data_IF_528412451295
#
_entry.id   IF_528412451295
#
_cell.length_a   1.000
_cell.length_b   1.000
_cell.length_c   1.000
_cell.angle_alpha   90.00
_cell.angle_beta   90.00
_cell.angle_gamma   90.00
#
_symmetry.space_group_name_H-M   'P 1'
#
loop_
_entity.id
_entity.type
_entity.pdbx_description
1 polymer ?
#
# COMPACT_ATOMS: atom_id res chain seq x y z
N UNK A 1 -20.66 6.01 -22.85
CA UNK A 1 -20.03 5.65 -22.01
C UNK A 1 -20.35 3.92 -21.88
N UNK A 2 -19.72 2.73 -22.06
CA UNK A 2 -19.89 1.37 -21.62
C UNK A 2 -18.49 1.53 -20.60
N UNK A 3 -19.14 1.35 -18.95
CA UNK A 3 -18.03 1.40 -18.21
C UNK A 3 -18.51 -0.77 -18.28
N UNK A 4 -16.96 -1.30 -19.05
CA UNK A 4 -16.94 -2.48 -18.58
C UNK A 4 -16.26 -2.77 -17.30
N UNK A 5 -16.86 -2.64 -15.99
CA UNK A 5 -16.34 -2.87 -15.13
C UNK A 5 -16.49 -4.66 -14.82
N UNK A 6 -15.08 -5.50 -15.23
CA UNK A 6 -14.54 -6.56 -14.18
C UNK A 6 -14.16 -6.39 -13.45
N UNK A 7 -14.62 -6.76 -12.36
CA UNK A 7 -13.89 -7.95 -11.59
C UNK A 7 -14.66 -8.98 -10.49
N UNK A 8 -14.06 -10.12 -9.83
CA UNK A 8 -14.66 -11.45 -9.44
C UNK A 8 -14.68 -11.67 -8.23
N UNK A 9 -15.72 -12.98 -7.77
CA UNK A 9 -14.74 -13.68 -6.65
C UNK A 9 -15.00 -15.08 -7.44
N UNK A 10 -13.63 -16.10 -7.06
CA UNK A 10 -13.45 -17.08 -7.74
C UNK A 10 -12.44 -16.42 -9.13
N UNK A 11 -11.75 -15.51 -9.07
CA UNK A 11 -10.67 -14.75 -9.82
C UNK A 11 -10.40 -13.28 -8.96
N UNK A 12 -10.40 -12.53 -10.50
CA UNK A 12 -9.87 -11.13 -10.81
C UNK A 12 -10.71 -10.31 -9.07
N UNK A 13 -10.42 -9.04 -8.99
CA UNK A 13 -10.72 -8.25 -7.72
C UNK A 13 -12.17 -7.98 -7.63
N UNK A 14 -12.35 -6.68 -7.14
CA UNK A 14 -13.42 -5.94 -7.17
C UNK A 14 -13.49 -4.58 -6.94
N UNK A 15 -13.53 -3.77 -8.11
CA UNK A 15 -13.62 -2.36 -7.81
C UNK A 15 -14.83 -1.62 -7.82
N UNK A 16 -14.76 -0.97 -6.48
CA UNK A 16 -15.93 0.03 -6.27
C UNK A 16 -15.36 1.08 -6.99
N UNK A 17 -16.17 1.78 -7.80
CA UNK A 17 -15.91 3.36 -8.38
C UNK A 17 -16.73 4.35 -6.98
N UNK A 18 -16.03 5.01 -6.57
CA UNK A 18 -17.31 6.06 -5.66
C UNK A 18 -17.62 7.27 -6.67
N UNK A 19 -17.27 7.84 -7.96
CA UNK A 19 -17.56 8.48 -8.47
C UNK A 19 -17.25 8.34 -10.26
N UNK A 20 -18.07 8.55 -11.42
CA UNK A 20 -17.77 8.92 -12.35
C UNK A 20 -18.37 9.81 -12.63
N UNK A 21 -17.46 11.05 -13.11
CA UNK A 21 -17.78 12.66 -13.78
C UNK A 21 -17.42 12.55 -15.36
N UNK A 22 -18.15 13.03 -15.90
CA UNK A 22 -18.60 13.16 -17.56
C UNK A 22 -18.05 14.67 -17.44
N UNK A 23 -16.83 14.68 -18.46
CA UNK A 23 -16.34 16.35 -18.45
C UNK A 23 -16.59 16.28 -19.95
N UNK A 24 -16.75 17.88 -20.19
CA UNK A 24 -16.66 18.29 -21.57
C UNK A 24 -14.94 18.21 -21.52
N UNK A 25 -14.55 18.09 -22.94
CA UNK A 25 -13.01 18.18 -23.45
C UNK A 25 -12.84 19.38 -23.55
N UNK A 26 -12.42 20.39 -23.00
CA UNK A 26 -12.53 21.92 -22.87
C UNK A 26 -10.86 22.49 -22.63
N UNK A 27 -9.55 23.15 -23.61
CA UNK A 27 -8.90 23.25 -23.41
C UNK A 27 -8.52 24.66 -22.15
N UNK A 28 -8.82 23.96 -20.99
CA UNK A 28 -8.84 25.08 -19.88
C UNK A 28 -7.06 24.63 -19.34
N UNK A 29 -6.25 25.72 -19.18
CA UNK A 29 -4.76 26.17 -18.46
C UNK A 29 -5.15 24.84 -17.59
N UNK A 30 -4.66 24.11 -16.99
CA UNK A 30 -4.45 23.29 -16.06
C UNK A 30 -2.70 23.41 -15.51
N UNK A 31 -2.92 24.06 -13.92
CA UNK A 31 -1.41 23.51 -13.69
C UNK A 31 -1.23 22.09 -12.69
N UNK A 32 -0.58 21.45 -13.07
CA UNK A 32 -0.03 20.11 -12.58
C UNK A 32 1.31 20.91 -11.48
N UNK A 33 1.55 20.21 -10.58
CA UNK A 33 2.49 20.43 -9.48
C UNK A 33 3.16 19.07 -8.84
N UNK A 34 3.89 18.37 -8.98
CA UNK A 34 4.07 17.43 -8.13
C UNK A 34 4.87 17.88 -6.84
N UNK A 35 4.87 17.16 -5.30
CA UNK A 35 5.01 17.64 -4.35
C UNK A 35 5.89 16.09 -3.49
N UNK A 36 6.90 16.20 -3.04
CA UNK A 36 7.66 15.32 -2.43
C UNK A 36 7.34 15.28 -1.16
N UNK A 37 7.44 14.14 -0.60
CA UNK A 37 6.87 13.32 0.72
C UNK A 37 7.77 13.57 1.64
N UNK A 38 7.40 14.90 2.73
CA UNK A 38 8.03 15.51 3.32
C UNK A 38 8.48 14.61 4.61
N UNK A 39 7.42 13.89 5.41
CA UNK A 39 7.73 12.77 6.53
C UNK A 39 7.23 11.60 5.48
N UNK A 40 7.04 10.57 6.20
CA UNK A 40 6.73 9.34 6.03
C UNK A 40 7.03 8.38 7.28
N UNK A 41 6.20 7.64 8.28
CA UNK A 41 6.04 6.73 9.34
C UNK A 41 5.13 5.83 9.28
N UNK A 42 5.90 4.59 8.99
CA UNK A 42 5.26 3.22 9.07
C UNK A 42 4.68 3.31 10.36
N UNK A 43 3.42 2.45 10.80
CA UNK A 43 3.04 2.52 11.67
C UNK A 43 2.09 0.61 11.75
N UNK A 44 2.17 0.12 12.47
CA UNK A 44 1.57 -0.94 13.24
C UNK A 44 0.42 -1.05 13.69
N UNK A 45 -0.56 -0.56 13.34
CA UNK A 45 -2.28 -0.16 14.09
C UNK A 45 -3.03 -1.44 14.35
N UNK A 46 -2.54 -2.01 13.33
CA UNK A 46 -3.26 -3.70 13.43
C UNK A 46 -4.44 -3.68 12.10
N UNK A 47 -4.61 -4.59 11.74
CA UNK A 47 -5.65 -5.13 10.73
C UNK A 47 -6.85 -4.16 10.89
N UNK A 48 -7.46 -3.75 9.84
CA UNK A 48 -8.64 -2.41 10.15
C UNK A 48 -10.08 -3.36 10.38
N UNK A 49 -10.75 -2.89 11.73
CA UNK A 49 -12.23 -4.01 11.82
C UNK A 49 -13.21 -3.61 10.73
N UNK A 50 -13.88 -4.42 9.89
CA UNK A 50 -14.36 -4.39 8.98
C UNK A 50 -15.89 -3.97 9.60
N UNK A 51 -16.72 -3.46 8.75
CA UNK A 51 -18.18 -2.26 9.03
C UNK A 51 -19.16 -3.54 8.96
N UNK A 52 -19.64 -4.72 8.05
CA UNK A 52 -20.24 -5.77 7.88
C UNK A 52 -19.42 -7.05 7.38
N UNK A 53 -18.75 -7.68 8.62
CA UNK A 53 -18.09 -9.39 8.08
C UNK A 53 -19.05 -10.09 7.66
N UNK A 54 -20.08 -10.35 8.12
CA UNK A 54 -21.10 -11.47 8.01
C UNK A 54 -21.77 -11.04 6.48
N UNK A 55 -21.56 -10.13 5.73
CA UNK A 55 -22.30 -9.93 4.41
C UNK A 55 -21.79 -10.06 3.26
N UNK A 56 -21.04 -11.06 2.46
CA UNK A 56 -20.31 -11.31 1.80
C UNK A 56 -20.44 -10.65 0.27
N UNK A 57 -21.25 -10.18 0.15
CA UNK A 57 -22.22 -9.61 -1.15
C UNK A 57 -21.94 -8.02 -0.83
N UNK A 58 -21.50 -7.58 0.29
CA UNK A 58 -21.71 -6.02 0.46
C UNK A 58 -20.09 -5.03 0.07
N UNK A 59 -19.81 -4.17 -0.65
CA UNK A 59 -18.41 -3.45 -0.08
C UNK A 59 -17.98 -4.12 0.89
N UNK A 60 -16.40 -3.95 0.98
CA UNK A 60 -15.68 -4.50 1.98
C UNK A 60 -14.89 -3.28 3.04
N UNK A 61 -16.14 -2.45 3.36
CA UNK A 61 -15.37 -1.35 4.27
C UNK A 61 -15.27 -1.50 5.30
N UNK A 62 -14.08 -0.90 5.73
CA UNK A 62 -13.52 -0.54 7.10
C UNK A 62 -13.51 0.52 7.86
N UNK A 63 -13.01 0.31 9.13
CA UNK A 63 -12.54 1.09 9.85
C UNK A 63 -11.19 1.37 10.27
N UNK A 64 -10.07 2.36 9.92
CA UNK A 64 -8.82 1.99 10.19
C UNK A 64 -8.19 2.07 12.11
N UNK A 65 -8.93 0.98 12.57
CA UNK A 65 -8.93 1.35 14.07
C UNK A 65 -8.05 0.41 14.43
N UNK A 66 -7.14 -0.29 13.63
CA UNK A 66 -6.26 -1.38 14.41
C UNK A 66 -7.03 -2.46 15.05
N UNK A 67 -8.52 -2.61 15.08
CA UNK A 67 -9.24 -3.60 15.89
C UNK A 67 -9.60 -4.72 15.37
N UNK A 68 -9.62 -5.01 14.26
CA UNK A 68 -9.52 -6.30 13.47
C UNK A 68 -8.96 -7.69 13.73
N UNK A 69 -10.00 -8.82 13.93
CA UNK A 69 -9.31 -9.87 14.10
C UNK A 69 -7.74 -10.01 13.08
N UNK A 70 -6.82 -10.78 14.31
CA UNK A 70 -5.36 -11.08 13.28
C UNK A 70 -5.82 -12.26 12.47
N UNK A 71 -4.96 -12.72 11.26
CA UNK A 71 -5.58 -13.85 10.89
C UNK A 71 -4.06 -14.83 10.45
N UNK A 72 -3.75 -15.40 11.31
CA UNK A 72 -2.20 -16.03 11.81
C UNK A 72 -2.06 -16.87 10.75
N UNK A 73 -3.68 -17.80 10.09
CA UNK A 73 -3.21 -18.78 8.69
C UNK A 73 -2.66 -17.59 7.55
N UNK A 74 -2.36 -16.58 8.00
CA UNK A 74 -1.80 -15.38 6.58
C UNK A 74 -0.60 -15.10 7.08
N UNK A 75 0.18 -15.37 8.12
CA UNK A 75 1.24 -14.83 8.36
C UNK A 75 2.48 -15.05 6.94
N UNK A 76 3.34 -14.10 6.69
CA UNK A 76 4.74 -14.49 5.94
C UNK A 76 5.26 -14.80 6.69
N UNK A 77 6.86 -15.66 5.74
CA UNK A 77 7.97 -15.89 6.42
C UNK A 77 8.83 -14.54 5.91
N UNK A 78 9.99 -14.10 6.38
CA UNK A 78 10.78 -12.97 5.75
C UNK A 78 10.83 -12.06 6.82
N UNK A 79 11.56 -11.10 6.77
CA UNK A 79 11.76 -9.68 7.03
C UNK A 79 10.51 -8.80 7.03
N UNK A 80 10.21 -7.36 7.66
CA UNK A 80 9.52 -6.68 7.46
C UNK A 80 10.30 -5.47 8.08
N UNK A 81 9.65 -3.99 7.01
CA UNK A 81 10.01 -2.62 7.71
C UNK A 81 9.98 -2.53 9.11
N UNK A 82 10.94 -1.84 9.53
CA UNK A 82 10.50 -1.49 11.06
C UNK A 82 9.84 -0.24 11.13
N UNK A 83 8.89 -0.28 12.13
CA UNK A 83 8.35 0.99 12.66
C UNK A 83 8.90 2.30 12.36
N UNK A 84 8.40 3.37 12.51
CA UNK A 84 8.80 4.93 12.29
C UNK A 84 9.28 5.33 10.97
N UNK A 85 10.11 6.14 11.06
CA UNK A 85 10.46 6.92 9.53
C UNK A 85 10.60 5.94 8.66
N UNK A 86 10.54 6.33 7.67
CA UNK A 86 10.32 5.14 5.95
C UNK A 86 10.78 6.51 4.79
N UNK A 87 10.81 7.74 5.01
CA UNK A 87 10.60 8.71 4.05
C UNK A 87 11.59 8.49 2.50
N UNK A 88 12.77 8.01 3.17
CA UNK A 88 13.71 7.65 2.39
C UNK A 88 13.29 6.11 1.04
N UNK A 89 12.68 5.30 1.70
CA UNK A 89 11.80 4.24 1.12
C UNK A 89 10.90 4.54 0.57
N UNK A 90 10.34 5.92 0.67
CA UNK A 90 8.70 6.23 -0.55
C UNK A 90 9.02 7.93 -1.35
N UNK A 91 10.56 7.87 -1.23
CA UNK A 91 10.67 9.33 -2.01
C UNK A 91 11.02 9.04 -3.29
N UNK A 92 11.16 7.63 -3.93
CA UNK A 92 11.49 7.49 -5.39
C UNK A 92 10.97 6.00 -5.82
N UNK A 93 11.54 5.55 -6.90
CA UNK A 93 11.45 4.44 -7.57
C UNK A 93 12.69 3.72 -7.96
N UNK A 94 12.89 2.96 -6.71
CA UNK A 94 14.06 2.04 -6.41
C UNK A 94 13.88 0.82 -5.92
N UNK A 95 15.02 0.01 -5.65
CA UNK A 95 14.65 -1.40 -5.29
C UNK A 95 15.07 -1.53 -3.84
N UNK A 96 14.41 -0.50 -3.12
CA UNK A 96 14.40 -0.57 -1.29
C UNK A 96 13.20 -0.05 -1.18
N UNK A 97 12.39 -1.23 -1.01
CA UNK A 97 11.02 -0.66 -0.33
C UNK A 97 10.62 -0.94 1.00
N UNK A 98 9.62 0.04 0.95
CA UNK A 98 8.54 -0.32 2.15
C UNK A 98 8.07 -1.79 2.67
N UNK A 99 8.50 -2.58 3.08
CA UNK A 99 7.83 -3.79 2.66
C UNK A 99 6.88 -3.67 4.47
N UNK A 100 5.44 -4.10 4.09
CA UNK A 100 4.66 -3.98 5.19
C UNK A 100 4.22 -5.29 5.12
N UNK A 101 3.21 -5.65 6.49
CA UNK A 101 2.67 -6.48 7.04
C UNK A 101 1.00 -5.92 6.79
N UNK A 102 -0.08 -6.82 7.02
CA UNK A 102 -1.37 -6.80 7.10
C UNK A 102 -1.89 -5.90 8.37
N UNK A 103 -1.93 -5.02 8.31
CA UNK A 103 -2.39 -3.85 9.37
C UNK A 103 -1.53 -3.14 9.86
N UNK A 104 -0.39 -3.00 8.50
CA UNK A 104 0.90 -1.60 8.72
C UNK A 104 -0.40 -0.27 8.36
N UNK A 105 0.39 0.17 8.69
CA UNK A 105 0.02 2.00 7.78
C UNK A 105 1.04 2.53 7.63
N UNK A 106 1.25 3.48 6.75
CA UNK A 106 1.89 4.46 6.59
C UNK A 106 1.29 5.58 6.54
N UNK A 107 1.76 6.65 7.52
CA UNK A 107 1.31 8.15 7.75
C UNK A 107 2.18 8.96 6.41
N UNK A 108 1.56 9.55 5.25
CA UNK A 108 2.40 10.54 4.16
C UNK A 108 2.06 11.78 4.74
N UNK A 109 3.31 12.86 5.04
CA UNK A 109 3.09 14.08 5.28
C UNK A 109 3.60 15.13 4.14
N UNK A 110 2.33 15.65 3.64
CA UNK A 110 3.00 16.59 2.40
C UNK A 110 3.30 18.35 2.53
N UNK A 111 4.14 18.91 2.41
CA UNK A 111 3.94 20.78 2.50
C UNK A 111 4.36 20.69 1.49
N UNK A 112 4.15 22.55 1.41
CA UNK A 112 4.12 23.50 0.26
C UNK A 112 3.02 23.10 -0.43
N UNK A 113 1.49 22.73 -0.23
CA UNK A 113 0.54 22.91 -1.10
C UNK A 113 -0.01 24.31 -1.09
N UNK A 114 0.10 24.92 -2.73
CA UNK A 114 -0.33 26.26 -2.70
C UNK A 114 -1.55 26.20 -2.90
N UNK A 115 -2.69 27.15 -2.28
CA UNK A 115 -4.06 27.10 -2.67
C UNK A 115 -4.26 28.02 -3.97
N UNK A 116 -5.55 27.25 -4.10
CA UNK A 116 -6.24 27.40 -5.68
C UNK A 116 -6.57 28.83 -5.69
N UNK A 117 -5.87 29.62 -7.32
CA UNK A 117 -6.20 30.72 -8.13
C UNK A 117 -7.87 30.85 -7.40
N UNK A 118 -8.13 32.35 -7.19
CA UNK A 118 -9.21 32.98 -7.03
C UNK A 118 -10.35 32.00 -8.69
N UNK A 119 -11.54 31.82 -8.22
CA UNK A 119 -12.27 30.77 -9.16
C UNK A 119 -11.65 29.42 -9.70
N UNK A 120 -10.53 28.92 -9.61
CA UNK A 120 -10.07 27.30 -9.83
C UNK A 120 -10.41 26.21 -8.77
N UNK A 121 -10.81 25.13 -9.15
CA UNK A 121 -10.73 23.88 -8.14
C UNK A 121 -9.69 23.18 -8.38
N UNK A 122 -9.04 22.68 -6.78
CA UNK A 122 -8.29 22.06 -6.53
C UNK A 122 -8.26 20.87 -6.87
N UNK A 123 -7.57 19.51 -7.00
CA UNK A 123 -7.78 18.35 -6.63
C UNK A 123 -6.12 17.79 -6.46
N UNK A 124 -5.86 16.88 -5.34
CA UNK A 124 -4.57 16.33 -4.70
C UNK A 124 -5.06 14.50 -5.45
N UNK A 125 -3.75 14.26 -5.97
CA UNK A 125 -3.52 12.88 -6.18
C UNK A 125 -2.36 12.08 -5.46
N UNK A 126 -2.55 11.41 -4.78
CA UNK A 126 -1.74 10.24 -4.03
C UNK A 126 -1.46 9.57 -5.56
N UNK A 127 0.30 9.60 -6.28
CA UNK A 127 0.81 8.88 -7.15
C UNK A 127 1.70 7.59 -6.13
N UNK A 128 0.98 6.35 -6.00
CA UNK A 128 2.28 5.71 -5.35
C UNK A 128 2.14 4.53 -6.05
N UNK A 129 3.16 3.66 -5.91
CA UNK A 129 3.85 2.21 -6.73
C UNK A 129 3.79 1.26 -5.44
N UNK A 130 2.61 0.68 -5.76
CA UNK A 130 2.53 -0.57 -4.42
C UNK A 130 2.88 -2.00 -5.40
N UNK A 131 3.70 -2.54 -4.71
CA UNK A 131 3.47 -4.10 -5.11
C UNK A 131 3.06 -5.01 -3.65
N UNK A 132 2.08 -5.62 -4.67
CA UNK A 132 0.92 -6.18 -3.66
C UNK A 132 1.32 -7.92 -4.22
N UNK A 133 1.44 -8.69 -3.32
CA UNK A 133 1.54 -10.85 -3.86
C UNK A 133 0.48 -11.33 -3.49
N UNK A 134 -0.16 -11.64 -4.53
CA UNK A 134 -1.44 -12.06 -4.80
C UNK A 134 -1.55 -13.65 -3.69
N UNK A 135 -2.28 -13.86 -2.93
CA UNK A 135 -2.28 -14.96 -2.07
C UNK A 135 -2.99 -15.98 -2.54
N UNK A 136 -4.24 -15.46 -3.23
CA UNK A 136 -5.15 -16.54 -3.83
C UNK A 136 -4.84 -16.95 -5.59
N UNK A 137 -4.55 -17.63 -5.86
CA UNK A 137 -4.17 -18.01 -7.82
C UNK A 137 -5.57 -19.13 -7.66
N UNK A 138 -5.96 -18.93 -8.74
CA UNK A 138 -7.55 -19.54 -9.03
C UNK A 138 -7.23 -21.03 -9.72
N UNK A 139 -8.01 -22.15 -8.98
CA UNK A 139 -7.51 -23.42 -9.40
C UNK A 139 -6.05 -24.19 -8.47
N UNK A 140 -5.46 -22.85 -8.35
CA UNK A 140 -4.43 -23.95 -7.41
C UNK A 140 -4.68 -24.22 -5.89
N UNK A 141 -4.85 -25.84 -5.28
CA UNK A 141 -5.25 -26.18 -3.82
C UNK A 141 -4.54 -25.87 -2.87
N UNK A 142 -3.66 -24.93 -3.15
CA UNK A 142 -2.32 -24.32 -2.10
C UNK A 142 -2.33 -22.92 -2.64
N UNK A 143 -1.57 -22.07 -1.39
CA UNK A 143 -1.08 -20.75 -2.21
C UNK A 143 -0.10 -21.25 -2.76
N UNK A 144 0.72 -20.35 -3.31
CA UNK A 144 2.23 -20.55 -4.22
C UNK A 144 2.69 -20.37 -2.84
N UNK A 145 4.23 -20.92 -3.10
CA UNK A 145 5.29 -20.64 -2.27
C UNK A 145 5.61 -19.12 -1.89
N UNK A 146 5.74 -18.45 -3.12
CA UNK A 146 5.99 -17.21 -3.34
C UNK A 146 5.26 -15.69 -2.51
N UNK A 147 3.80 -16.96 -2.35
CA UNK A 147 2.77 -16.16 -1.49
C UNK A 147 3.06 -16.10 0.32
N UNK A 148 3.44 -17.50 0.47
CA UNK A 148 3.98 -17.40 1.98
C UNK A 148 5.23 -16.77 2.19
N UNK A 149 6.32 -15.93 1.46
CA UNK A 149 7.31 -15.98 1.94
C UNK A 149 7.74 -14.15 0.95
N UNK A 150 8.21 -13.30 2.10
CA UNK A 150 8.10 -11.88 1.50
C UNK A 150 9.22 -11.84 0.43
N UNK A 151 10.73 -12.44 0.42
CA UNK A 151 11.66 -13.01 -0.14
C UNK A 151 10.77 -13.88 -1.43
N UNK A 152 11.57 -13.85 -2.73
CA UNK A 152 12.15 -12.66 -3.21
C UNK A 152 11.50 -11.38 -3.10
N UNK A 153 11.81 -10.14 -2.92
CA UNK A 153 11.40 -8.88 -3.43
C UNK A 153 11.63 -8.55 -4.64
N UNK A 154 10.85 -7.82 -5.61
CA UNK A 154 10.91 -7.81 -7.37
C UNK A 154 11.93 -6.14 -7.40
N UNK A 155 12.77 -6.29 -8.21
CA UNK A 155 13.85 -5.17 -8.19
C UNK A 155 12.97 -4.41 -9.61
N UNK A 156 12.78 -2.94 -9.51
CA UNK A 156 12.10 -2.44 -9.95
C UNK A 156 12.57 -2.27 -12.13
N UNK A 157 13.61 -2.53 -12.05
CA UNK A 157 14.19 -2.20 -13.37
C UNK A 157 14.33 -3.56 -14.61
N UNK A 158 14.49 -4.44 -13.96
CA UNK A 158 14.35 -5.69 -15.14
C UNK A 158 14.54 -7.26 -14.12
N UNK A 159 14.28 -8.16 -15.42
CA UNK A 159 14.57 -9.22 -14.76
C UNK A 159 16.11 -9.58 -14.20
N UNK A 160 16.45 -10.47 -13.15
CA UNK A 160 17.63 -11.09 -12.83
C UNK A 160 18.55 -11.39 -14.45
N UNK A 161 20.37 -11.24 -14.12
CA UNK A 161 20.95 -11.19 -12.65
C UNK A 161 21.63 -9.92 -12.74
N UNK A 162 21.38 -8.71 -12.33
CA UNK A 162 22.36 -8.25 -11.51
C UNK A 162 22.15 -8.06 -10.00
N UNK A 163 22.58 -8.10 -9.45
CA UNK A 163 23.25 -7.76 -8.20
C UNK A 163 22.68 -6.64 -7.69
N UNK A 164 21.87 -6.13 -7.01
CA UNK A 164 21.62 -4.82 -6.30
C UNK A 164 23.32 -4.23 -6.21
N UNK A 165 23.66 -3.39 -5.94
CA UNK A 165 25.28 -2.95 -5.42
C UNK A 165 24.96 -3.50 -3.76
N UNK A 166 25.79 -4.40 -3.72
CA UNK A 166 25.77 -5.09 -1.94
C UNK A 166 25.93 -4.52 -0.77
N UNK A 167 26.46 -3.25 -1.11
CA UNK A 167 26.84 -2.78 -0.18
C UNK A 167 25.38 -1.98 0.36
N UNK A 168 25.01 -1.20 -0.76
CA UNK A 168 23.65 -0.48 -0.45
C UNK A 168 22.79 -1.35 -0.20
N UNK A 169 22.42 -1.99 -0.84
CA UNK A 169 21.42 -3.52 -0.76
C UNK A 169 21.34 -3.80 0.80
N UNK A 170 22.51 -4.14 1.35
CA UNK A 170 22.94 -4.81 2.48
C UNK A 170 22.44 -4.10 4.07
N UNK A 171 23.19 -2.49 3.29
CA UNK A 171 22.89 -1.65 4.36
C UNK A 171 21.27 -1.23 4.37
N UNK A 172 20.41 -1.18 3.71
CA UNK A 172 18.64 -1.14 3.22
C UNK A 172 18.43 -2.27 4.19
N UNK A 173 18.65 -3.22 3.69
CA UNK A 173 18.23 -4.51 4.77
C UNK A 173 18.24 -4.42 6.32
N UNK A 174 19.74 -4.63 6.29
CA UNK A 174 20.10 -4.32 7.95
C UNK A 174 19.27 -2.91 8.65
N UNK A 175 18.95 -2.14 8.02
CA UNK A 175 18.74 -0.75 8.71
C UNK A 175 17.23 -0.93 8.56
N UNK A 176 16.40 -1.34 7.96
CA UNK A 176 15.10 -1.13 7.80
C UNK A 176 14.69 -2.88 8.10
N UNK A 177 14.99 -3.72 7.40
CA UNK A 177 13.99 -5.51 7.58
C UNK A 177 14.51 -6.05 8.43
N UNK A 178 13.34 -5.55 10.07
CA UNK A 178 14.25 -5.35 11.03
C UNK A 178 13.11 -6.13 11.98
N UNK A 179 12.17 -6.07 11.52
CA UNK A 179 10.73 -6.57 12.17
C UNK A 179 10.36 -8.14 11.91
N UNK A 180 9.67 -9.01 12.10
CA UNK A 180 9.64 -10.56 12.06
C UNK A 180 7.47 -10.03 11.72
N UNK A 181 7.48 -10.80 10.93
CA UNK A 181 5.68 -10.61 11.14
C UNK A 181 4.98 -11.17 11.99
N UNK A 182 3.56 -11.19 12.37
CA UNK A 182 2.89 -11.67 13.88
C UNK A 182 3.57 -11.02 14.94
N UNK A 183 5.13 -10.51 14.80
CA UNK A 183 5.33 -9.49 16.21
C UNK A 183 4.78 -8.77 15.89
N UNK A 184 3.00 -8.64 17.49
CA UNK A 184 2.42 -7.75 17.65
C UNK A 184 2.91 -6.19 17.85
N UNK A 185 2.40 -5.36 17.36
CA UNK A 185 2.57 -3.53 18.11
C UNK A 185 1.76 -3.99 19.02
N UNK A 186 2.16 -2.86 19.93
CA UNK A 186 1.05 -2.07 20.70
C UNK A 186 -0.07 -1.44 20.50
N UNK A 187 -1.14 -1.61 20.53
CA UNK A 187 -2.58 -1.08 20.08
C UNK A 187 -2.44 0.73 20.52
N UNK A 188 -2.41 1.41 19.46
CA UNK A 188 -2.47 3.01 19.79
C UNK A 188 -3.13 3.08 21.13
N UNK A 189 -2.99 3.64 21.98
CA UNK A 189 -3.82 4.44 22.97
C UNK A 189 -4.16 5.82 22.33
N UNK A 190 -4.95 5.75 21.53
CA UNK A 190 -5.67 7.09 20.84
C UNK A 190 -5.85 8.45 21.84
N UNK A 191 -4.99 9.24 21.72
CA UNK A 191 -5.18 10.76 22.71
C UNK A 191 -6.81 10.82 22.63
N UNK A 192 -7.16 11.90 23.41
CA UNK A 192 -8.75 12.20 23.38
C UNK A 192 -8.84 13.49 23.55
#
# INVERSE_FOLDING_TARGET
>A
MRLCLGTHQRGQAMWYLDRVRLTEENDLPVKVSHLEVAQAELEQPGPPSLLYPDQPHRPRLSIDDGGGLPMPERQVDGMLTRCGSVAELVAGDDDRMAVMDRGDGVELCFEGIEPPAPGAEQSLFLIAELLYKPRLVVGEPAQPALSQAVEPLPYARQPAPYAPDEVSHRRYLHRYQQRRPGQGARPLARAT
#
